data_IF_207633290210
#
_entry.id   IF_207633290210
#
_cell.length_a   1.000
_cell.length_b   1.000
_cell.length_c   1.000
_cell.angle_alpha   90.00
_cell.angle_beta   90.00
_cell.angle_gamma   90.00
#
_symmetry.space_group_name_H-M   'P 1'
#
loop_
_entity.id
_entity.type
_entity.pdbx_description
1 polymer ?
#
# COMPACT_ATOMS: atom_id res chain seq x y z
N UNK A 1 -34.63 45.69 -64.15
CA UNK A 1 -34.10 46.29 -62.72
C UNK A 1 -34.59 45.70 -61.79
N UNK A 2 -33.74 44.75 -61.39
CA UNK A 2 -33.87 43.82 -60.23
C UNK A 2 -33.06 44.17 -59.07
N UNK A 3 -33.36 44.51 -57.80
CA UNK A 3 -32.26 45.03 -56.91
C UNK A 3 -32.14 43.55 -56.47
N UNK A 4 -31.43 42.96 -56.16
CA UNK A 4 -30.61 42.64 -55.07
C UNK A 4 -30.73 42.41 -53.82
N UNK A 5 -31.64 42.32 -52.48
CA UNK A 5 -31.82 42.05 -51.34
C UNK A 5 -30.85 41.54 -50.93
N UNK A 6 -29.20 42.31 -49.89
CA UNK A 6 -28.30 41.57 -49.76
C UNK A 6 -28.78 41.35 -48.20
N UNK A 7 -29.13 40.32 -47.85
CA UNK A 7 -29.74 39.27 -46.53
C UNK A 7 -28.13 39.27 -45.97
N UNK A 8 -28.13 40.84 -44.81
CA UNK A 8 -27.32 41.00 -43.49
C UNK A 8 -27.15 39.38 -42.69
N UNK A 9 -26.24 38.31 -42.86
CA UNK A 9 -26.09 37.35 -41.85
C UNK A 9 -25.38 37.65 -40.43
N UNK A 10 -26.34 37.92 -39.69
CA UNK A 10 -25.58 39.04 -38.32
C UNK A 10 -24.31 36.89 -37.95
N UNK A 11 -22.63 37.62 -37.77
CA UNK A 11 -21.90 36.46 -37.66
C UNK A 11 -22.02 35.88 -36.07
N UNK A 12 -23.08 34.53 -36.21
CA UNK A 12 -22.54 33.37 -35.34
C UNK A 12 -21.39 33.74 -34.89
N UNK A 13 -21.53 34.15 -33.53
CA UNK A 13 -20.34 33.85 -32.68
C UNK A 13 -19.65 32.34 -32.28
N UNK A 14 -18.91 32.25 -33.33
CA UNK A 14 -17.94 30.68 -33.37
C UNK A 14 -17.15 30.79 -32.07
N UNK A 15 -17.37 30.22 -31.01
CA UNK A 15 -16.53 29.80 -29.96
C UNK A 15 -14.73 29.31 -30.34
N UNK A 16 -13.93 30.26 -29.89
CA UNK A 16 -12.43 29.51 -31.06
C UNK A 16 -12.00 28.10 -30.81
N UNK A 17 -11.82 28.10 -31.76
CA UNK A 17 -11.55 26.25 -31.66
C UNK A 17 -11.21 25.72 -30.35
N UNK A 18 -10.15 26.09 -29.88
CA UNK A 18 -9.42 25.91 -28.57
C UNK A 18 -10.45 26.20 -27.22
N UNK A 19 -11.22 27.15 -27.27
CA UNK A 19 -12.32 27.10 -26.50
C UNK A 19 -13.61 25.80 -26.36
N UNK A 20 -13.91 25.86 -27.80
CA UNK A 20 -14.66 24.58 -28.18
C UNK A 20 -14.08 22.73 -27.86
N UNK A 21 -12.79 22.63 -27.95
CA UNK A 21 -12.17 21.80 -27.63
C UNK A 21 -12.13 21.30 -26.43
N UNK A 22 -11.29 23.02 -25.63
CA UNK A 22 -11.40 22.70 -24.13
C UNK A 22 -12.88 22.20 -23.35
N UNK A 23 -14.23 23.02 -23.70
CA UNK A 23 -15.30 22.65 -23.26
C UNK A 23 -15.57 21.22 -23.68
N UNK A 24 -14.99 20.46 -24.70
CA UNK A 24 -15.85 19.09 -24.66
C UNK A 24 -14.89 18.17 -23.78
N UNK A 25 -13.18 18.90 -23.95
CA UNK A 25 -12.46 17.74 -22.70
C UNK A 25 -13.02 18.37 -20.92
N UNK A 26 -13.52 19.18 -21.03
CA UNK A 26 -13.68 19.23 -19.64
C UNK A 26 -14.98 18.33 -19.33
N UNK A 27 -16.04 18.13 -20.00
CA UNK A 27 -17.15 17.72 -20.24
C UNK A 27 -16.72 16.04 -20.47
N UNK A 28 -15.77 15.97 -20.27
CA UNK A 28 -15.30 13.81 -20.29
C UNK A 28 -15.29 13.92 -19.04
N UNK A 29 -14.32 15.11 -18.47
CA UNK A 29 -13.70 14.90 -17.06
C UNK A 29 -14.94 15.45 -15.93
N UNK A 30 -15.54 15.79 -16.14
CA UNK A 30 -16.42 16.87 -15.28
C UNK A 30 -17.25 15.08 -14.18
N UNK A 31 -18.11 14.49 -14.95
CA UNK A 31 -18.71 13.21 -14.43
C UNK A 31 -17.82 12.57 -13.12
N UNK A 32 -16.39 12.38 -13.74
CA UNK A 32 -15.43 11.80 -12.60
C UNK A 32 -14.93 12.97 -11.26
N UNK A 33 -14.52 13.85 -11.66
CA UNK A 33 -14.21 15.24 -11.06
C UNK A 33 -15.66 15.33 -10.24
N UNK A 34 -16.64 15.51 -10.45
CA UNK A 34 -17.54 15.39 -9.52
C UNK A 34 -17.84 14.43 -8.56
N UNK A 35 -17.69 13.26 -9.50
CA UNK A 35 -17.65 12.16 -8.56
C UNK A 35 -16.78 12.41 -7.15
N UNK A 36 -15.62 12.19 -7.55
CA UNK A 36 -14.21 12.47 -6.98
C UNK A 36 -14.38 13.57 -5.94
N UNK A 37 -15.33 15.04 -6.16
CA UNK A 37 -15.46 15.72 -4.86
C UNK A 37 -16.34 15.80 -3.93
N UNK A 38 -17.55 14.45 -4.41
CA UNK A 38 -18.60 14.64 -3.49
C UNK A 38 -18.58 13.47 -2.92
N UNK A 39 -17.84 12.68 -3.20
CA UNK A 39 -17.47 11.01 -2.58
C UNK A 39 -16.18 10.80 -1.71
N UNK A 40 -15.46 11.67 -1.75
CA UNK A 40 -13.87 11.95 -1.73
C UNK A 40 -13.38 13.37 -0.81
N UNK A 41 -13.69 14.08 -1.70
CA UNK A 41 -12.68 15.32 -1.09
C UNK A 41 -14.04 16.41 0.17
N UNK A 42 -15.22 16.30 0.27
CA UNK A 42 -16.44 16.39 0.97
C UNK A 42 -16.29 15.70 2.27
N UNK A 43 -16.33 14.56 2.03
CA UNK A 43 -15.89 13.50 3.24
C UNK A 43 -14.43 13.62 4.27
N UNK A 44 -13.25 13.91 3.33
CA UNK A 44 -12.15 13.63 3.74
C UNK A 44 -11.93 15.41 4.33
N UNK A 45 -12.59 16.42 3.98
CA UNK A 45 -12.76 17.73 4.57
C UNK A 45 -13.94 17.46 6.11
N UNK A 46 -14.79 16.81 5.74
CA UNK A 46 -15.72 17.19 7.23
C UNK A 46 -15.20 15.74 7.78
N UNK A 47 -14.29 14.73 7.71
CA UNK A 47 -13.36 14.11 8.48
C UNK A 47 -12.05 14.91 9.30
N UNK A 48 -11.58 15.49 8.41
CA UNK A 48 -10.58 16.46 8.98
C UNK A 48 -10.91 18.10 9.98
N UNK A 49 -12.46 18.34 9.97
CA UNK A 49 -13.03 19.31 10.88
C UNK A 49 -13.43 18.34 12.08
N UNK A 50 -14.24 17.04 11.97
CA UNK A 50 -14.38 15.96 13.02
C UNK A 50 -13.02 16.33 14.02
N UNK A 51 -12.35 15.49 12.94
CA UNK A 51 -10.75 15.62 14.30
C UNK A 51 -10.58 16.72 15.35
N UNK A 52 -11.32 17.56 15.07
CA UNK A 52 -11.52 18.82 16.24
C UNK A 52 -12.58 18.68 17.61
N UNK A 53 -13.21 17.76 16.83
CA UNK A 53 -14.57 17.31 17.56
C UNK A 53 -14.77 16.35 18.29
N UNK A 54 -15.66 16.61 19.13
CA UNK A 54 -15.93 15.21 20.32
C UNK A 54 -17.26 15.04 19.46
N UNK A 55 -17.46 13.57 18.93
CA UNK A 55 -19.01 13.21 17.77
C UNK A 55 -19.00 11.61 18.21
N UNK A 56 -20.26 11.14 18.15
CA UNK A 56 -20.38 9.23 18.75
C UNK A 56 -21.65 9.63 17.54
N UNK A 57 -21.83 10.31 16.71
CA UNK A 57 -22.98 9.50 15.52
C UNK A 57 -24.11 9.71 16.36
N UNK A 58 -24.43 10.59 17.33
CA UNK A 58 -26.72 10.45 17.88
C UNK A 58 -26.29 11.86 18.65
N UNK A 59 -25.43 12.05 18.97
CA UNK A 59 -25.06 13.67 19.77
C UNK A 59 -24.90 14.68 18.94
N UNK A 60 -25.38 16.03 19.40
CA UNK A 60 -24.58 17.03 18.58
C UNK A 60 -23.21 17.11 18.90
N UNK A 61 -22.49 17.56 17.40
CA UNK A 61 -21.16 17.78 17.43
C UNK A 61 -20.94 19.12 18.25
N UNK A 62 -19.59 18.83 19.30
CA UNK A 62 -19.13 19.68 19.76
C UNK A 62 -17.68 19.77 19.33
N UNK A 63 -17.49 21.30 19.72
CA UNK A 63 -15.99 21.57 18.92
C UNK A 63 -15.11 21.34 20.39
N UNK A 64 -14.15 20.75 20.30
CA UNK A 64 -13.23 20.50 21.40
C UNK A 64 -11.85 21.28 20.92
N UNK A 65 -11.41 21.18 20.18
CA UNK A 65 -10.34 21.81 19.88
C UNK A 65 -9.02 20.88 19.98
N UNK A 66 -7.80 21.06 20.04
CA UNK A 66 -6.94 19.81 20.02
C UNK A 66 -6.87 19.12 21.20
N UNK A 67 -7.78 18.61 21.84
CA UNK A 67 -8.08 17.85 22.80
C UNK A 67 -7.54 16.12 22.32
N UNK A 68 -8.07 15.83 21.32
CA UNK A 68 -8.26 14.58 20.83
C UNK A 68 -6.78 14.02 20.45
N UNK A 69 -6.54 15.42 20.12
CA UNK A 69 -4.52 14.76 19.86
C UNK A 69 -3.95 15.18 21.11
N UNK A 70 -3.85 15.80 22.25
CA UNK A 70 -3.31 15.45 23.33
C UNK A 70 -3.34 14.41 23.79
N UNK A 71 -5.17 13.72 23.56
CA UNK A 71 -4.98 12.22 24.24
C UNK A 71 -4.40 11.41 23.45
N UNK A 72 -4.58 11.41 22.23
CA UNK A 72 -3.82 10.44 21.50
C UNK A 72 -1.91 10.12 21.88
N UNK A 73 -1.40 11.52 22.10
CA UNK A 73 0.02 11.68 22.06
C UNK A 73 0.51 11.14 23.85
N UNK A 74 -0.29 11.40 24.85
CA UNK A 74 0.18 11.90 26.07
C UNK A 74 -0.75 10.72 27.21
N UNK A 75 -1.84 10.08 27.02
CA UNK A 75 -2.42 8.90 27.69
C UNK A 75 -3.34 8.22 26.70
N UNK A 76 -2.96 7.19 25.46
CA UNK A 76 -3.59 6.65 24.93
C UNK A 76 -2.65 5.64 24.87
N UNK A 77 -2.08 4.30 25.44
CA UNK A 77 -1.05 3.74 25.36
C UNK A 77 -1.90 2.87 24.10
N UNK A 78 -2.99 2.79 23.63
CA UNK A 78 -3.23 1.60 22.55
C UNK A 78 -2.75 2.41 20.95
N UNK A 79 -3.34 3.98 20.97
CA UNK A 79 -2.54 4.59 19.93
C UNK A 79 -1.30 4.30 20.10
N UNK A 80 0.19 4.82 21.23
CA UNK A 80 1.29 4.58 20.80
C UNK A 80 1.77 3.02 20.69
N UNK A 81 0.68 2.36 20.97
CA UNK A 81 1.58 0.77 20.55
C UNK A 81 0.84 0.69 19.32
N UNK A 82 -0.36 0.52 18.41
CA UNK A 82 -0.77 1.02 17.23
C UNK A 82 0.36 1.76 16.49
N UNK A 83 0.37 2.97 17.19
CA UNK A 83 1.70 3.67 16.23
C UNK A 83 3.09 3.10 15.81
N UNK A 84 3.30 2.92 17.08
CA UNK A 84 4.40 1.55 16.64
C UNK A 84 4.43 0.38 16.15
N UNK A 85 3.55 -0.47 16.37
CA UNK A 85 3.07 -1.72 15.49
C UNK A 85 3.41 -1.47 13.97
N UNK A 86 2.49 0.15 13.26
CA UNK A 86 2.56 0.21 12.25
C UNK A 86 3.99 0.61 11.40
N UNK A 87 4.67 1.54 12.24
CA UNK A 87 5.86 1.76 11.52
C UNK A 87 6.76 0.63 11.72
N UNK A 88 7.03 -0.58 12.86
CA UNK A 88 7.50 -1.90 12.39
C UNK A 88 6.89 -2.78 11.28
N UNK A 89 5.56 -2.84 10.83
CA UNK A 89 4.78 -3.13 9.96
C UNK A 89 5.72 -2.66 8.82
N UNK A 90 5.64 -1.23 8.30
CA UNK A 90 6.64 -1.04 6.97
C UNK A 90 7.76 -0.85 6.98
N UNK A 91 8.48 -0.84 8.13
CA UNK A 91 10.10 -1.60 7.97
C UNK A 91 10.21 -2.79 7.17
N UNK A 92 9.51 -3.91 8.06
CA UNK A 92 9.76 -5.90 8.09
C UNK A 92 9.23 -5.87 6.70
N UNK A 93 7.97 -4.57 5.98
CA UNK A 93 6.98 -5.59 5.00
C UNK A 93 7.74 -4.82 3.46
N UNK A 94 7.60 -3.47 3.61
CA UNK A 94 8.64 -2.81 2.50
C UNK A 94 9.82 -3.37 2.32
N UNK A 95 10.65 -3.56 2.56
CA UNK A 95 12.33 -3.98 2.20
C UNK A 95 12.11 -5.40 1.56
N UNK A 96 11.55 -6.19 2.50
CA UNK A 96 11.49 -7.75 2.34
C UNK A 96 10.30 -8.39 0.81
N UNK A 97 9.60 -7.48 1.10
CA UNK A 97 8.28 -7.67 -0.40
C UNK A 97 9.16 -6.87 -1.33
N UNK A 98 9.84 -5.99 -1.76
CA UNK A 98 10.61 -5.28 -2.48
C UNK A 98 12.06 -5.90 -2.81
N UNK A 99 12.49 -6.79 -2.11
CA UNK A 99 13.88 -7.92 -2.31
C UNK A 99 13.42 -9.26 -2.85
N UNK A 100 11.86 -9.52 -1.80
CA UNK A 100 11.72 -10.80 -2.86
C UNK A 100 10.95 -10.62 -4.39
N UNK A 101 10.58 -9.21 -4.43
CA UNK A 101 9.57 -9.10 -5.72
C UNK A 101 10.82 -8.81 -7.15
N UNK A 102 11.81 -8.37 -6.38
CA UNK A 102 13.18 -8.13 -7.50
C UNK A 102 13.69 -9.38 -7.90
N UNK A 103 14.01 -10.24 -7.02
CA UNK A 103 14.81 -11.49 -7.60
C UNK A 103 13.83 -12.53 -7.98
N UNK A 104 12.80 -12.14 -7.21
CA UNK A 104 11.60 -13.26 -8.65
C UNK A 104 11.88 -13.06 -9.84
N UNK A 105 11.66 -11.07 -9.70
CA UNK A 105 11.69 -10.61 -11.55
C UNK A 105 12.49 -10.60 -12.20
N UNK A 106 14.19 -10.75 -11.68
CA UNK A 106 15.71 -11.27 -12.36
C UNK A 106 15.19 -12.71 -12.62
N UNK A 107 14.85 -13.76 -11.41
CA UNK A 107 15.17 -14.76 -12.03
C UNK A 107 14.29 -15.56 -13.43
N UNK A 108 12.67 -14.84 -13.51
CA UNK A 108 12.20 -15.17 -14.27
C UNK A 108 12.20 -13.98 -15.38
N UNK A 109 12.77 -13.27 -15.69
CA UNK A 109 13.42 -12.52 -16.43
C UNK A 109 14.42 -13.48 -18.10
N UNK A 110 14.79 -14.34 -16.99
CA UNK A 110 15.89 -15.32 -18.08
C UNK A 110 15.10 -16.12 -18.60
N UNK A 111 15.94 -16.89 -19.49
CA UNK A 111 15.45 -17.82 -20.44
C UNK A 111 14.91 -19.23 -19.54
N UNK A 112 13.46 -18.90 -18.80
CA UNK A 112 13.65 -20.29 -17.85
C UNK A 112 12.20 -20.90 -18.66
N UNK A 113 12.44 -22.57 -18.81
CA UNK A 113 11.04 -23.18 -19.25
C UNK A 113 10.05 -22.90 -17.94
N UNK A 114 8.58 -22.85 -19.11
CA UNK A 114 7.41 -22.42 -18.17
C UNK A 114 7.25 -21.41 -17.41
N UNK A 115 8.23 -20.55 -17.62
CA UNK A 115 8.03 -18.77 -17.37
C UNK A 115 6.40 -18.39 -16.97
N UNK A 116 5.94 -18.66 -18.00
CA UNK A 116 4.69 -18.07 -17.77
C UNK A 116 3.62 -18.89 -16.59
N UNK A 117 3.98 -20.16 -16.34
CA UNK A 117 3.46 -21.02 -15.46
C UNK A 117 4.06 -20.64 -14.41
N UNK A 118 5.55 -19.75 -13.94
CA UNK A 118 6.17 -19.53 -12.79
C UNK A 118 5.47 -18.23 -12.52
N UNK A 119 4.94 -17.14 -13.52
CA UNK A 119 4.67 -15.91 -13.60
C UNK A 119 3.20 -16.24 -12.94
N UNK A 120 2.48 -16.91 -13.14
CA UNK A 120 0.92 -17.26 -12.46
C UNK A 120 0.66 -17.64 -11.19
N UNK A 121 1.76 -18.84 -11.09
CA UNK A 121 1.55 -19.21 -9.64
C UNK A 121 2.20 -17.72 -8.34
N UNK A 122 3.12 -17.51 -8.96
CA UNK A 122 3.94 -16.17 -7.92
C UNK A 122 2.64 -15.33 -8.06
N UNK A 123 1.84 -14.73 -8.87
CA UNK A 123 1.04 -14.10 -8.79
C UNK A 123 -0.38 -14.50 -8.45
N UNK A 124 -0.63 -15.44 -8.31
CA UNK A 124 -1.78 -16.11 -7.79
C UNK A 124 -2.62 -15.49 -6.37
N UNK A 125 -1.56 -15.68 -5.30
CA UNK A 125 -1.86 -15.61 -3.82
C UNK A 125 -2.22 -13.77 -3.57
N UNK A 126 -1.66 -13.18 -5.00
CA UNK A 126 -2.08 -11.57 -4.93
C UNK A 126 -3.64 -11.40 -4.94
N UNK A 127 -4.10 -12.45 -6.13
CA UNK A 127 -5.43 -12.36 -6.84
C UNK A 127 -6.83 -12.98 -5.79
N UNK A 128 -5.95 -13.83 -5.08
CA UNK A 128 -6.35 -15.04 -4.28
C UNK A 128 -7.59 -14.27 -2.93
N UNK A 129 -8.43 -14.67 -2.54
CA UNK A 129 -9.48 -14.21 -1.89
C UNK A 129 -8.47 -14.16 -0.55
N UNK A 130 -8.69 -13.11 -0.14
CA UNK A 130 -8.08 -12.64 1.57
C UNK A 130 -8.60 -13.47 2.55
N UNK A 131 -9.85 -13.77 2.63
CA UNK A 131 -10.18 -14.73 3.88
C UNK A 131 -9.76 -16.19 3.47
N UNK A 132 -9.92 -16.42 2.39
CA UNK A 132 -9.59 -17.90 1.92
C UNK A 132 -7.93 -18.36 2.54
N UNK A 133 -7.24 -17.20 1.72
CA UNK A 133 -5.50 -17.29 2.11
C UNK A 133 -5.65 -17.34 3.57
N UNK A 134 -5.97 -16.49 4.83
CA UNK A 134 -5.90 -16.05 5.48
C UNK A 134 -6.30 -17.65 6.20
N UNK A 135 -7.23 -18.00 5.84
CA UNK A 135 -7.89 -19.65 6.69
C UNK A 135 -7.10 -20.23 6.39
N UNK A 136 -6.28 -20.22 5.50
CA UNK A 136 -5.18 -21.42 5.17
C UNK A 136 -4.05 -21.14 5.75
N UNK A 137 -3.79 -19.91 6.04
CA UNK A 137 -2.30 -19.81 6.32
C UNK A 137 -2.43 -19.69 8.19
N UNK A 138 -3.74 -19.39 8.38
CA UNK A 138 -4.10 -19.42 10.15
C UNK A 138 -4.15 -21.21 10.16
N UNK A 139 -4.38 -22.18 9.24
CA UNK A 139 -4.47 -24.10 9.58
C UNK A 139 -2.31 -24.21 9.18
N UNK A 140 -2.22 -23.50 8.36
CA UNK A 140 -0.98 -24.21 8.20
C UNK A 140 0.55 -24.00 9.30
N UNK A 141 -0.07 -22.34 10.35
CA UNK A 141 0.75 -21.59 11.04
C UNK A 141 0.40 -22.10 12.37
N UNK A 142 -0.94 -23.12 12.84
CA UNK A 142 -1.26 -23.46 14.07
C UNK A 142 -0.54 -23.77 15.14
N UNK A 143 -0.16 -22.99 15.82
CA UNK A 143 0.68 -23.74 17.13
C UNK A 143 0.81 -25.14 17.82
N UNK A 144 -0.37 -25.76 17.74
CA UNK A 144 -0.24 -26.83 18.02
C UNK A 144 -0.96 -27.95 16.81
N UNK A 145 -1.21 -27.78 15.70
CA UNK A 145 -1.24 -28.80 14.80
C UNK A 145 -1.17 -28.30 13.79
N UNK A 146 -0.59 -27.48 13.57
CA UNK A 146 -0.07 -26.54 12.07
C UNK A 146 1.24 -27.52 11.68
N UNK A 147 1.30 -27.77 10.26
CA UNK A 147 2.64 -28.90 9.59
C UNK A 147 3.62 -28.09 9.91
N UNK A 148 3.63 -26.60 9.98
CA UNK A 148 5.09 -26.01 9.96
C UNK A 148 5.95 -26.26 11.42
N UNK A 149 4.82 -26.25 12.45
CA UNK A 149 5.45 -26.74 13.61
C UNK A 149 5.99 -28.27 14.25
N UNK A 150 5.12 -29.07 13.46
CA UNK A 150 5.18 -30.52 13.23
C UNK A 150 6.52 -31.02 12.26
N UNK A 151 6.93 -29.64 11.34
CA UNK A 151 8.18 -29.81 10.57
C UNK A 151 9.38 -29.58 11.57
N UNK A 152 9.01 -28.44 12.38
CA UNK A 152 10.51 -27.90 13.12
C UNK A 152 10.51 -28.53 14.27
N UNK A 153 9.28 -29.86 15.17
CA UNK A 153 9.73 -30.55 16.08
C UNK A 153 10.62 -32.42 15.03
N UNK A 154 9.61 -32.45 14.19
CA UNK A 154 10.16 -33.55 13.69
C UNK A 154 11.45 -34.12 12.75
N UNK A 155 11.71 -32.49 12.06
CA UNK A 155 12.91 -32.73 11.32
C UNK A 155 13.75 -31.76 11.42
N UNK A 156 14.12 -30.84 12.60
CA UNK A 156 14.62 -29.93 12.97
C UNK A 156 15.00 -30.28 14.57
N UNK A 157 14.50 -31.42 15.19
CA UNK A 157 14.13 -31.46 16.25
C UNK A 157 14.29 -30.56 17.82
N UNK A 158 13.00 -29.42 16.99
CA UNK A 158 13.19 -28.08 18.14
C UNK A 158 12.14 -28.52 18.88
N UNK A 159 12.62 -28.49 20.59
CA UNK A 159 11.51 -29.21 21.29
C UNK A 159 10.26 -28.40 21.55
N UNK A 160 8.83 -28.89 22.06
CA UNK A 160 6.97 -28.52 21.86
C UNK A 160 7.40 -27.08 22.69
N UNK A 161 8.23 -26.74 23.60
CA UNK A 161 7.99 -25.33 24.38
C UNK A 161 8.56 -24.37 23.57
N UNK A 162 9.44 -24.86 22.72
CA UNK A 162 10.30 -23.35 21.75
C UNK A 162 9.58 -23.54 20.70
N UNK A 163 8.35 -24.19 20.34
CA UNK A 163 7.67 -24.12 19.28
C UNK A 163 7.12 -22.76 19.26
N UNK A 164 7.48 -21.85 18.24
CA UNK A 164 6.95 -20.69 17.94
C UNK A 164 5.16 -20.53 17.47
N UNK A 165 4.49 -19.74 18.66
CA UNK A 165 2.80 -19.60 18.57
C UNK A 165 2.62 -19.10 17.57
N UNK A 166 3.25 -18.68 16.08
CA UNK A 166 2.67 -17.44 15.24
C UNK A 166 2.35 -16.54 15.60
N UNK A 167 0.59 -16.61 14.92
CA UNK A 167 -0.25 -15.79 15.30
C UNK A 167 -0.73 -15.53 16.89
N UNK A 168 -0.61 -16.43 17.47
CA UNK A 168 -1.27 -16.41 18.75
C UNK A 168 0.44 -16.02 20.16
N UNK A 169 1.65 -16.16 19.39
CA UNK A 169 2.72 -15.98 19.92
C UNK A 169 2.87 -13.75 20.06
N UNK A 170 2.78 -13.29 21.29
CA UNK A 170 3.08 -11.92 21.25
C UNK A 170 4.52 -11.18 20.32
N UNK A 171 5.56 -12.21 20.73
CA UNK A 171 6.49 -12.05 19.92
C UNK A 171 6.65 -12.37 18.35
N UNK A 172 5.68 -13.06 18.10
CA UNK A 172 6.06 -14.39 17.02
C UNK A 172 4.65 -13.54 15.84
N UNK A 173 3.70 -13.09 16.30
CA UNK A 173 2.61 -12.65 15.67
C UNK A 173 2.86 -11.18 14.69
N UNK A 174 3.10 -10.79 15.15
CA UNK A 174 3.64 -8.99 13.72
C UNK A 174 5.10 -10.03 12.92
N UNK A 175 5.81 -10.93 13.00
CA UNK A 175 6.29 -11.53 12.04
C UNK A 175 5.80 -11.96 11.26
N UNK A 176 4.66 -12.96 11.79
CA UNK A 176 3.76 -14.26 10.57
C UNK A 176 2.97 -13.35 10.12
N UNK A 177 2.35 -11.98 10.56
CA UNK A 177 1.54 -11.09 9.74
C UNK A 177 2.68 -10.42 8.29
N UNK A 178 3.89 -10.19 8.79
CA UNK A 178 4.79 -9.30 7.93
C UNK A 178 5.06 -10.82 6.81
N UNK A 179 5.70 -11.67 7.20
CA UNK A 179 5.90 -13.15 6.11
C UNK A 179 4.38 -13.39 5.38
N UNK A 180 3.10 -13.16 5.97
CA UNK A 180 1.75 -13.37 4.62
C UNK A 180 1.89 -12.46 4.42
N UNK A 181 2.21 -11.23 4.73
CA UNK A 181 2.09 -9.91 3.72
C UNK A 181 3.10 -9.70 2.33
N UNK A 182 4.16 -10.05 2.81
CA UNK A 182 5.53 -10.48 1.78
C UNK A 182 4.73 -11.45 1.02
N UNK A 183 4.30 -12.61 1.28
CA UNK A 183 4.38 -13.59 0.24
C UNK A 183 3.13 -13.25 -0.46
N UNK A 184 2.04 -12.87 -0.15
CA UNK A 184 0.59 -12.55 -0.80
C UNK A 184 0.70 -11.38 -1.57
N UNK A 185 1.93 -10.34 -1.40
CA UNK A 185 2.18 -9.38 -2.42
C UNK A 185 3.30 -9.40 -3.12
N UNK A 186 4.81 -10.08 -3.19
CA UNK A 186 5.29 -9.97 -3.33
C UNK A 186 5.20 -10.32 -5.40
N UNK A 187 3.99 -11.40 -5.91
CA UNK A 187 3.69 -11.45 -6.94
C UNK A 187 3.65 -10.53 -7.42
N UNK A 188 2.43 -9.77 -7.36
CA UNK A 188 2.48 -8.07 -7.58
C UNK A 188 3.43 -7.12 -8.09
N UNK A 189 3.90 -7.29 -7.15
CA UNK A 189 5.33 -6.57 -7.54
C UNK A 189 6.39 -7.10 -8.29
N UNK A 190 7.06 -8.19 -8.30
CA UNK A 190 7.35 -8.72 -9.04
C UNK A 190 6.94 -8.77 -10.76
N UNK A 191 5.89 -8.11 -10.99
CA UNK A 191 5.17 -8.17 -12.57
C UNK A 191 5.45 -6.61 -12.58
N UNK A 192 5.32 -6.05 -11.72
CA UNK A 192 6.04 -4.64 -11.71
C UNK A 192 7.55 -4.73 -12.50
N UNK A 193 8.48 -5.27 -11.55
CA UNK A 193 9.77 -5.53 -12.07
C UNK A 193 10.09 -6.12 -13.10
N UNK A 194 9.31 -7.06 -13.70
CA UNK A 194 9.56 -7.99 -14.73
C UNK A 194 9.45 -6.96 -16.05
N UNK A 195 8.22 -5.90 -16.09
CA UNK A 195 7.77 -4.54 -16.82
C UNK A 195 9.12 -3.38 -16.59
N UNK A 196 9.27 -3.24 -16.04
CA UNK A 196 10.76 -2.45 -15.86
C UNK A 196 11.99 -3.02 -16.82
N UNK A 197 12.38 -4.22 -16.40
CA UNK A 197 13.37 -4.97 -16.66
C UNK A 197 13.39 -5.23 -18.05
N UNK A 198 12.14 -5.44 -18.80
CA UNK A 198 11.66 -5.45 -20.37
C UNK A 198 12.15 -3.71 -21.02
N UNK A 199 11.98 -3.03 -20.33
CA UNK A 199 12.13 -1.34 -20.75
C UNK A 199 13.84 -1.07 -20.52
N UNK A 200 14.55 -1.77 -19.83
CA UNK A 200 15.97 -1.56 -19.81
C UNK A 200 16.89 -1.84 -21.10
N UNK A 201 17.57 -1.04 -21.66
CA UNK A 201 18.41 -1.16 -22.39
C UNK A 201 19.76 -2.08 -22.31
N UNK A 202 19.00 -3.19 -23.67
CA UNK A 202 19.91 -4.26 -23.41
C UNK A 202 21.14 -4.18 -24.18
N UNK A 203 21.65 -3.32 -24.61
CA UNK A 203 22.81 -2.95 -25.53
C UNK A 203 24.27 -2.55 -24.30
N UNK A 204 23.86 -1.74 -23.35
CA UNK A 204 24.40 -2.01 -22.17
C UNK A 204 24.51 -2.67 -21.48
N UNK A 205 24.09 -3.76 -21.46
CA UNK A 205 24.52 -5.10 -20.83
C UNK A 205 25.73 -5.66 -21.95
N UNK A 206 24.93 -5.92 -22.93
CA UNK A 206 25.95 -6.65 -24.00
C UNK A 206 27.52 -5.82 -24.39
N UNK A 207 27.45 -5.01 -23.81
CA UNK A 207 28.86 -3.80 -23.94
C UNK A 207 29.62 -3.79 -22.93
N UNK A 208 29.17 -4.25 -21.57
CA UNK A 208 29.51 -4.61 -20.11
C UNK A 208 30.09 -5.74 -20.31
N UNK A 209 29.10 -7.15 -21.10
CA UNK A 209 29.94 -8.33 -21.14
C UNK A 209 31.43 -8.58 -22.27
N UNK A 210 31.31 -7.18 -22.99
CA UNK A 210 32.72 -7.47 -24.13
C UNK A 210 33.65 -6.63 -23.20
N UNK A 211 33.65 -5.65 -22.45
CA UNK A 211 34.47 -5.39 -21.57
C UNK A 211 34.53 -6.31 -20.36
N UNK A 212 34.07 -7.36 -20.39
CA UNK A 212 34.68 -8.88 -19.14
C UNK A 212 33.64 -8.04 -17.82
N UNK A 213 32.57 -7.48 -17.59
CA UNK A 213 31.61 -7.59 -16.82
C UNK A 213 30.83 -8.68 -16.60
N UNK A 214 31.22 -9.29 -15.35
CA UNK A 214 30.33 -10.83 -14.72
C UNK A 214 28.85 -10.22 -14.58
N UNK A 215 28.01 -11.28 -15.01
CA UNK A 215 26.33 -11.20 -14.63
C UNK A 215 26.36 -10.59 -13.05
N UNK A 216 26.61 -10.50 -11.86
CA UNK A 216 26.68 -9.80 -10.59
C UNK A 216 26.79 -8.24 -10.97
N UNK A 217 28.01 -8.16 -11.45
CA UNK A 217 28.50 -6.70 -11.92
C UNK A 217 27.54 -5.93 -12.53
N UNK A 218 27.01 -6.74 -13.91
CA UNK A 218 26.20 -6.19 -14.35
C UNK A 218 24.45 -5.63 -14.24
N UNK A 219 24.75 -6.82 -12.89
CA UNK A 219 23.03 -6.43 -12.39
C UNK A 219 23.56 -5.02 -10.99
N UNK A 220 24.29 -5.16 -10.31
CA UNK A 220 24.62 -3.76 -9.74
C UNK A 220 25.04 -2.93 -10.20
N UNK A 221 25.93 -2.67 -11.38
CA UNK A 221 26.25 -1.60 -11.98
C UNK A 221 25.38 -1.04 -13.08
N UNK A 222 24.19 -1.56 -13.50
CA UNK A 222 23.80 -1.16 -15.21
C UNK A 222 22.61 -1.65 -14.48
N UNK A 223 21.77 -3.09 -14.41
CA UNK A 223 20.35 -3.60 -14.52
C UNK A 223 19.79 -2.60 -13.07
N UNK A 224 20.50 -2.66 -12.26
CA UNK A 224 19.67 -2.13 -10.99
C UNK A 224 19.67 -0.81 -11.01
N UNK A 225 20.56 0.59 -11.54
CA UNK A 225 20.10 1.93 -11.75
C UNK A 225 19.20 2.20 -13.03
N UNK A 226 19.35 1.58 -13.73
CA UNK A 226 18.40 1.35 -15.15
C UNK A 226 16.95 0.98 -14.41
N UNK A 227 16.69 0.23 -13.40
CA UNK A 227 15.28 0.00 -12.57
C UNK A 227 14.79 0.93 -11.58
N UNK A 228 15.69 2.07 -11.09
CA UNK A 228 15.86 3.25 -10.00
C UNK A 228 14.28 3.89 -10.29
N UNK A 229 13.71 4.26 -11.21
CA UNK A 229 12.44 4.86 -11.59
C UNK A 229 11.34 3.98 -11.25
N UNK A 230 11.55 2.13 -11.49
CA UNK A 230 10.34 1.68 -10.92
C UNK A 230 10.47 1.06 -9.59
N UNK A 231 11.47 1.10 -8.99
CA UNK A 231 11.81 0.59 -7.70
C UNK A 231 11.17 1.88 -6.62
N UNK A 232 11.51 3.07 -7.19
CA UNK A 232 10.89 4.36 -6.42
C UNK A 232 9.51 4.45 -6.29
N UNK A 233 8.97 3.89 -7.64
CA UNK A 233 7.66 3.28 -7.57
C UNK A 233 7.07 2.82 -6.63
N UNK A 234 7.48 1.31 -7.04
CA UNK A 234 7.46 0.21 -6.29
C UNK A 234 7.71 0.40 -4.53
N UNK A 235 8.60 1.51 -4.11
CA UNK A 235 9.04 1.67 -2.91
C UNK A 235 7.51 2.62 -2.45
N UNK A 236 7.03 3.44 -2.90
CA UNK A 236 6.11 4.30 -2.65
C UNK A 236 4.95 3.33 -2.64
N UNK A 237 4.35 3.15 -3.48
CA UNK A 237 3.06 1.86 -3.42
C UNK A 237 3.18 0.91 -2.44
N UNK A 238 4.06 0.36 -2.19
CA UNK A 238 4.58 -0.50 -0.60
C UNK A 238 4.15 0.46 0.51
N UNK A 239 4.81 1.43 0.86
CA UNK A 239 4.92 2.46 1.77
C UNK A 239 3.59 2.97 1.99
N UNK A 240 2.97 3.44 1.05
CA UNK A 240 1.38 4.24 1.43
C UNK A 240 0.37 2.51 1.91
N UNK A 241 0.83 1.71 1.04
CA UNK A 241 -0.07 0.20 1.13
C UNK A 241 0.50 -0.02 2.65
N UNK A 242 1.16 -0.11 2.97
CA UNK A 242 2.10 -0.52 4.63
C UNK A 242 1.15 0.31 5.77
N UNK A 243 1.81 1.64 5.42
CA UNK A 243 0.87 2.33 6.30
C UNK A 243 -0.85 2.00 6.33
N UNK A 244 -1.39 2.38 5.75
CA UNK A 244 -2.87 1.78 5.54
C UNK A 244 -3.78 0.24 5.63
N UNK A 245 -2.22 -0.56 6.26
CA UNK A 245 -2.63 -2.11 6.31
C UNK A 245 -4.09 -2.60 7.42
N UNK A 246 -4.82 -2.58 6.86
CA UNK A 246 -6.00 -3.69 8.15
C UNK A 246 -6.07 -4.85 7.72
N UNK A 247 -6.64 -5.27 7.21
CA UNK A 247 -7.48 -6.28 6.05
C UNK A 247 -6.50 -7.60 7.04
N UNK A 248 -4.89 -7.65 6.74
CA UNK A 248 -3.92 -8.92 7.21
C UNK A 248 -4.28 -8.79 8.58
N UNK A 249 -4.05 -7.60 9.44
CA UNK A 249 -4.08 -7.89 10.55
C UNK A 249 -5.53 -8.38 11.27
N UNK A 250 -6.16 -7.81 10.57
CA UNK A 250 -8.01 -8.58 11.00
C UNK A 250 -7.94 -10.15 10.88
N UNK A 251 -7.59 -10.05 9.43
CA UNK A 251 -7.80 -11.57 9.22
C UNK A 251 -6.54 -12.67 10.03
N UNK A 252 -5.77 -12.30 9.98
CA UNK A 252 -4.64 -13.41 10.23
C UNK A 252 -4.94 -13.36 12.62
N UNK A 253 -4.80 -11.91 13.19
CA UNK A 253 -4.63 -11.59 14.48
C UNK A 253 -5.33 -11.41 14.89
N UNK A 254 -6.27 -10.75 14.73
CA UNK A 254 -7.33 -9.79 14.88
C UNK A 254 -6.74 -8.48 15.72
N UNK A 255 -5.75 -7.78 15.52
CA UNK A 255 -5.10 -7.28 16.31
C UNK A 255 -4.14 -7.32 17.41
N UNK A 256 -4.21 -8.86 17.73
CA UNK A 256 -3.48 -9.29 19.07
C UNK A 256 -2.31 -10.17 18.86
N UNK A 257 -1.86 -11.23 19.80
CA UNK A 257 -2.57 -11.30 21.01
C UNK A 257 -2.05 -10.15 21.95
N UNK A 258 -3.24 -9.32 22.53
CA UNK A 258 -2.96 -8.19 23.08
C UNK A 258 -3.11 -6.54 22.60
N UNK A 259 -2.32 -5.98 22.17
CA UNK A 259 -2.19 -4.93 21.30
C UNK A 259 -0.69 -5.00 20.05
N UNK A 260 -0.42 -6.51 20.14
CA UNK A 260 0.69 -6.71 19.50
C UNK A 260 0.79 -6.51 18.25
N UNK A 261 -0.15 -6.98 17.59
CA UNK A 261 -0.45 -6.81 15.94
C UNK A 261 -1.40 -5.39 15.88
N UNK A 262 -2.00 -4.74 16.44
CA UNK A 262 -2.69 -3.56 16.28
C UNK A 262 -2.08 -2.34 15.69
N UNK A 263 -2.80 -1.90 14.14
CA UNK A 263 -2.06 -0.83 13.35
C UNK A 263 -3.43 0.44 13.39
N UNK A 264 -2.02 1.49 12.97
CA UNK A 264 -3.57 2.71 12.95
C UNK A 264 -5.05 2.13 12.33
N UNK A 265 -4.81 1.73 11.39
CA UNK A 265 -6.05 1.80 10.68
C UNK A 265 -7.30 0.80 11.48
N UNK A 266 -6.54 0.03 12.02
CA UNK A 266 -6.94 -1.75 12.91
C UNK A 266 -7.89 -0.46 13.76
N UNK A 267 -6.67 -0.01 14.64
CA UNK A 267 -7.21 1.01 15.76
C UNK A 267 -8.59 2.10 15.82
N UNK A 268 -8.59 2.49 14.56
CA UNK A 268 -8.92 3.57 13.80
C UNK A 268 -11.10 2.72 13.49
N UNK A 269 -10.67 1.52 12.68
CA UNK A 269 -11.97 0.58 13.04
C UNK A 269 -12.51 0.18 14.30
N UNK A 270 -11.58 0.02 15.26
CA UNK A 270 -12.00 -0.44 16.46
C UNK A 270 -12.89 0.49 17.06
N UNK A 271 -12.24 2.08 17.15
CA UNK A 271 -12.78 3.09 17.78
C UNK A 271 -13.95 3.96 17.05
N UNK A 272 -14.26 3.52 15.67
CA UNK A 272 -15.48 4.10 15.06
C UNK A 272 -16.72 3.18 15.10
N UNK A 273 -16.27 1.79 15.00
CA UNK A 273 -17.37 0.78 14.28
C UNK A 273 -17.62 -0.65 15.41
N UNK A 274 -16.78 -0.38 16.86
CA UNK A 274 -16.94 -1.78 17.21
C UNK A 274 -16.85 -1.80 18.53
N UNK A 275 -16.28 -0.69 19.25
CA UNK A 275 -16.56 -0.10 20.60
C UNK A 275 -17.98 0.83 20.29
N UNK A 276 -18.04 1.54 21.46
CA UNK A 276 -19.06 2.49 21.56
C UNK A 276 -18.60 3.88 20.87
N UNK A 277 -18.70 3.91 19.49
CA UNK A 277 -18.66 4.85 18.38
C UNK A 277 -17.91 6.21 18.87
N UNK A 278 -16.70 6.33 18.43
CA UNK A 278 -15.99 7.87 18.75
C UNK A 278 -15.44 8.40 17.84
N UNK A 279 -16.72 9.26 16.58
CA UNK A 279 -15.83 9.06 15.32
C UNK A 279 -15.23 10.40 15.75
N UNK A 280 -15.36 11.43 16.02
CA UNK A 280 -14.29 12.51 16.19
C UNK A 280 -12.85 12.46 16.62
N UNK A 281 -12.70 11.57 17.40
CA UNK A 281 -11.82 10.96 17.94
C UNK A 281 -10.95 9.64 16.91
N UNK A 282 -11.79 8.92 16.55
CA UNK A 282 -11.52 8.49 15.44
C UNK A 282 -10.55 9.09 14.08
N UNK A 283 -11.56 10.16 13.74
CA UNK A 283 -10.68 11.06 12.80
C UNK A 283 -9.51 12.14 13.31
N UNK A 284 -9.49 12.22 14.34
CA UNK A 284 -8.50 12.30 14.98
C UNK A 284 -7.07 11.74 14.55
N UNK A 285 -7.31 10.15 15.00
CA UNK A 285 -6.32 9.16 14.58
C UNK A 285 -6.52 9.35 13.38
N UNK A 286 -7.19 9.17 12.22
CA UNK A 286 -7.30 9.34 10.49
C UNK A 286 -5.96 10.27 10.01
N UNK A 287 -6.36 11.29 11.00
CA UNK A 287 -5.65 12.70 10.31
C UNK A 287 -4.10 12.59 10.49
N UNK A 288 -3.60 11.76 11.86
CA UNK A 288 -2.73 12.06 12.21
C UNK A 288 -1.88 10.72 11.06
N UNK A 289 -2.54 10.13 10.90
CA UNK A 289 -1.88 8.59 9.80
C UNK A 289 -1.70 9.39 8.47
N UNK A 290 -2.60 10.15 7.96
CA UNK A 290 -2.35 11.11 7.03
C UNK A 290 -1.08 11.74 7.30
N UNK A 291 -0.94 12.49 8.16
CA UNK A 291 0.32 13.44 8.03
C UNK A 291 1.72 12.44 8.03
N UNK A 292 1.26 11.53 8.63
CA UNK A 292 2.53 10.72 8.37
C UNK A 292 2.92 9.92 7.03
N UNK A 293 2.15 9.62 6.86
CA UNK A 293 2.00 9.05 5.18
C UNK A 293 2.38 9.90 4.09
N UNK A 294 2.08 11.43 4.40
CA UNK A 294 2.34 12.64 3.69
C UNK A 294 3.82 12.62 3.99
N UNK A 295 4.12 13.14 5.20
CA UNK A 295 5.43 13.48 5.41
C UNK A 295 6.68 12.02 4.89
N UNK A 296 6.46 10.89 5.12
CA UNK A 296 7.16 9.68 4.76
C UNK A 296 7.08 9.81 3.31
N UNK A 297 6.04 10.46 2.67
CA UNK A 297 5.95 10.48 1.04
C UNK A 297 7.23 11.58 0.30
N UNK A 298 6.78 12.39 1.15
CA UNK A 298 7.16 14.04 0.58
C UNK A 298 8.65 13.20 1.03
N UNK A 299 9.28 13.27 2.04
CA UNK A 299 10.71 12.47 2.49
C UNK A 299 11.24 11.73 0.97
N UNK A 300 10.83 10.62 1.12
CA UNK A 300 10.80 9.37 -0.53
C UNK A 300 11.28 10.47 -1.98
N UNK A 301 9.99 11.50 -1.99
CA UNK A 301 10.36 12.08 -3.25
C UNK A 301 11.13 13.04 -3.49
N UNK A 302 11.76 13.88 -2.18
CA UNK A 302 12.89 14.57 -1.89
C UNK A 302 14.45 13.70 -2.15
N UNK A 303 14.22 12.70 -1.35
CA UNK A 303 15.42 11.81 -2.25
C UNK A 303 15.70 11.32 -3.02
N UNK A 304 14.46 11.25 -4.16
CA UNK A 304 14.34 10.61 -5.22
C UNK A 304 15.23 11.53 -6.43
N UNK A 305 14.67 13.00 -5.78
CA UNK A 305 14.94 14.01 -6.59
C UNK A 305 16.60 14.51 -6.83
N UNK A 306 17.87 13.84 -5.71
CA UNK A 306 18.75 14.27 -5.35
C UNK A 306 19.91 13.46 -6.19
N UNK A 307 19.51 12.02 -7.13
CA UNK A 307 20.20 11.60 -8.00
C UNK A 307 19.87 11.85 -9.01
N UNK A 308 19.38 12.77 -9.84
CA UNK A 308 19.29 13.38 -11.51
C UNK A 308 20.27 14.14 -11.68
#
# INVERSE_FOLDING_TARGET
>A
MASAAVQNKTPRKVLKKSTRDSLIAYSFIAPNFIGFCVFTLVPMVFAIALAFCAWDGRHAIEFIGLKNFVKLFTTDKIFQAALKNTVVYVIGTVPLTLACSLAMAVLLNQNVKLRNFFRTVAFFPYVASLVAVAAVWNMIFNPSMGPINMILNQFFGVAVENLPRWAAGKDTAMITVILFSVWKNMGYYMVIYLAGLQGCNPDLNEAAELDGANRWQQFWHITLPQLRPTTFFVVIMLTISGFKVYDQMYMITQGGPGTATMTLVYYIYNVAFVNTPKYGYASAISMVLFVLVLLVTIIQFRGSKGDN
#
